data_IF_742085672725
#
_entry.id   IF_742085672725
#
_cell.length_a   1.000
_cell.length_b   1.000
_cell.length_c   1.000
_cell.angle_alpha   90.00
_cell.angle_beta   90.00
_cell.angle_gamma   90.00
#
_symmetry.space_group_name_H-M   'P 1'
#
loop_
_entity.id
_entity.type
_entity.pdbx_description
1 polymer ?
#
# COMPACT_ATOMS: atom_id res chain seq x y z
N UNK A 1 -8.11 -4.98 -14.19
CA UNK A 1 -7.58 -5.37 -13.36
C UNK A 1 -7.03 -4.24 -12.25
N UNK A 2 -7.02 -4.58 -10.64
CA UNK A 2 -6.83 -3.38 -10.45
C UNK A 2 -5.60 -3.51 -9.85
N UNK A 3 -4.74 -2.25 -9.76
CA UNK A 3 -3.26 -2.31 -9.53
C UNK A 3 -2.95 -2.82 -7.41
N UNK A 4 -4.12 -2.50 -6.88
CA UNK A 4 -4.31 -3.22 -5.21
C UNK A 4 -5.02 -4.10 -4.94
N UNK A 5 -5.53 -4.22 -3.66
CA UNK A 5 -6.29 -5.45 -3.27
C UNK A 5 -6.22 -5.18 -1.94
N UNK A 6 -7.20 -5.22 -1.18
CA UNK A 6 -7.45 -4.87 0.21
C UNK A 6 -8.51 -6.22 1.14
N UNK A 7 -8.11 -7.42 1.84
CA UNK A 7 -8.37 -8.58 1.97
C UNK A 7 -8.39 -8.06 3.48
N UNK A 8 -9.82 -8.48 4.27
CA UNK A 8 -9.30 -8.62 5.92
C UNK A 8 -9.69 -9.34 6.09
N UNK A 9 -9.42 -9.87 7.22
CA UNK A 9 -9.05 -11.55 8.00
C UNK A 9 -9.48 -11.09 9.21
N UNK A 10 -10.56 -12.28 9.26
CA UNK A 10 -11.52 -12.42 10.71
C UNK A 10 -10.51 -12.70 11.72
N UNK A 11 -10.38 -12.21 12.67
CA UNK A 11 -10.07 -12.31 14.04
C UNK A 11 -9.96 -13.78 14.63
N UNK A 12 -9.20 -14.36 14.91
CA UNK A 12 -9.13 -15.82 15.50
C UNK A 12 -9.52 -15.59 16.43
N UNK A 13 -10.43 -16.22 17.22
CA UNK A 13 -11.27 -16.07 18.73
C UNK A 13 -10.83 -14.65 19.16
N UNK A 14 -9.78 -14.26 20.26
CA UNK A 14 -9.56 -13.18 20.99
C UNK A 14 -8.38 -12.34 20.02
N UNK A 15 -8.03 -12.59 19.23
CA UNK A 15 -6.84 -12.36 18.39
C UNK A 15 -6.67 -10.84 17.83
N UNK A 16 -5.56 -10.32 17.30
CA UNK A 16 -6.18 -9.06 16.34
C UNK A 16 -6.94 -8.94 15.23
N UNK A 17 -7.37 -7.93 14.98
CA UNK A 17 -8.04 -7.78 13.52
C UNK A 17 -6.95 -7.20 12.47
N UNK A 18 -6.81 -8.25 11.69
CA UNK A 18 -5.48 -8.07 10.41
C UNK A 18 -6.41 -7.61 9.13
N UNK A 19 -5.73 -6.49 8.49
CA UNK A 19 -6.16 -6.63 7.15
C UNK A 19 -4.72 -7.25 5.87
N UNK A 20 -5.12 -7.13 5.12
CA UNK A 20 -3.75 -7.17 3.75
C UNK A 20 -4.22 -6.39 2.74
N UNK A 21 -2.89 -5.55 2.18
CA UNK A 21 -3.16 -4.43 1.47
C UNK A 21 -1.81 -4.85 0.54
N UNK A 22 -2.62 -5.24 -0.84
CA UNK A 22 -1.15 -5.44 -1.75
C UNK A 22 -1.31 -4.53 -2.74
N UNK A 23 -0.19 -3.42 -3.26
CA UNK A 23 0.18 -2.90 -3.91
C UNK A 23 1.02 -3.19 -5.14
N UNK A 24 -0.11 -3.83 -5.82
CA UNK A 24 0.97 -4.85 -7.40
C UNK A 24 0.86 -4.06 -8.64
N UNK A 25 1.50 -3.52 -9.26
CA UNK A 25 1.24 -2.77 -10.65
C UNK A 25 1.47 -1.20 -10.25
N UNK A 26 0.68 -0.65 -11.46
CA UNK A 26 1.23 0.71 -11.70
C UNK A 26 -0.06 1.61 -10.58
N UNK A 27 0.55 2.27 -9.84
CA UNK A 27 -0.18 2.93 -8.60
C UNK A 27 -1.01 4.39 -9.80
N UNK A 28 -2.28 4.12 -9.59
CA UNK A 28 -3.25 4.85 -10.13
C UNK A 28 -3.61 4.50 -11.50
N UNK A 29 -3.27 3.51 -12.10
CA UNK A 29 -3.17 3.31 -13.40
C UNK A 29 -4.67 3.29 -13.76
N UNK A 30 -5.12 4.51 -14.84
CA UNK A 30 -6.52 5.22 -15.31
C UNK A 30 -7.10 4.28 -16.39
N UNK A 31 -5.76 3.64 -16.77
CA UNK A 31 -6.38 2.80 -18.44
C UNK A 31 -7.16 2.17 -18.00
N UNK A 32 -7.18 1.26 -17.31
CA UNK A 32 -7.68 0.08 -16.90
C UNK A 32 -9.46 0.65 -16.80
N UNK A 33 -10.34 -0.74 -17.25
CA UNK A 33 -12.02 0.41 -17.84
C UNK A 33 -12.37 -0.22 -16.31
N UNK A 34 -11.96 -0.23 -14.96
CA UNK A 34 -12.39 -0.59 -13.87
C UNK A 34 -12.25 1.03 -13.28
N UNK A 35 -10.83 2.05 -13.87
CA UNK A 35 -10.90 2.90 -13.64
C UNK A 35 -10.69 3.56 -11.75
N UNK A 36 -9.98 2.55 -11.11
CA UNK A 36 -10.13 2.26 -10.38
C UNK A 36 -8.58 3.82 -9.49
N UNK A 37 -9.13 4.72 -8.91
CA UNK A 37 -8.37 5.65 -8.63
C UNK A 37 -8.40 5.92 -7.20
N UNK A 38 -7.08 6.15 -6.62
CA UNK A 38 -6.28 6.41 -5.36
C UNK A 38 -7.40 6.81 -4.14
N UNK A 39 -8.26 7.93 -4.64
CA UNK A 39 -9.53 8.11 -3.54
C UNK A 39 -10.17 7.13 -3.03
N UNK A 40 -10.71 6.16 -4.14
CA UNK A 40 -11.44 5.05 -3.66
C UNK A 40 -10.78 4.16 -2.79
N UNK A 41 -9.30 3.74 -2.85
CA UNK A 41 -8.34 2.87 -2.16
C UNK A 41 -8.16 3.74 -0.47
N UNK A 42 -8.57 5.19 -0.50
CA UNK A 42 -7.99 5.87 0.27
C UNK A 42 -9.08 5.89 1.23
N UNK A 43 -10.39 5.71 0.69
CA UNK A 43 -12.09 5.51 1.86
C UNK A 43 -11.43 4.20 2.16
N UNK A 44 -11.40 2.96 1.19
CA UNK A 44 -11.13 1.52 1.70
C UNK A 44 -10.86 2.12 3.15
N UNK A 45 -9.85 1.92 2.79
CA UNK A 45 -8.20 1.84 3.95
C UNK A 45 -8.65 2.70 5.19
N UNK A 46 -9.73 3.94 5.03
CA UNK A 46 -9.88 4.50 6.16
C UNK A 46 -11.11 4.05 6.56
N UNK A 47 -11.76 3.07 6.12
CA UNK A 47 -12.89 2.05 6.49
C UNK A 47 -12.57 0.50 7.10
N UNK A 48 -11.40 0.80 7.37
CA UNK A 48 -10.92 -0.85 7.75
C UNK A 48 -10.86 -1.04 9.43
N UNK A 49 -11.13 -1.42 9.98
CA UNK A 49 -11.88 -2.04 11.34
C UNK A 49 -10.90 -3.23 11.71
N UNK A 50 -9.41 -2.56 12.17
CA UNK A 50 -8.37 -3.51 11.84
C UNK A 50 -7.50 -3.47 13.20
N UNK A 51 -6.51 -3.90 13.65
CA UNK A 51 -5.34 -3.84 14.35
C UNK A 51 -3.99 -3.70 13.97
N UNK A 52 -4.12 -4.19 12.78
CA UNK A 52 -2.69 -4.66 12.31
C UNK A 52 -3.21 -4.56 10.72
N UNK A 53 -2.10 -4.17 9.71
CA UNK A 53 -2.43 -4.11 8.71
C UNK A 53 -0.75 -4.46 8.14
N UNK A 54 -1.13 -5.45 6.97
CA UNK A 54 0.08 -6.44 6.02
C UNK A 54 0.18 -5.17 4.92
N UNK A 55 1.11 -4.73 4.57
CA UNK A 55 1.13 -4.11 3.50
C UNK A 55 2.31 -4.27 2.79
N UNK A 56 1.62 -5.17 1.39
CA UNK A 56 2.88 -5.77 0.54
C UNK A 56 2.64 -4.67 -0.90
N UNK A 57 3.75 -4.89 -1.40
CA UNK A 57 4.46 -4.02 -2.51
C UNK A 57 5.30 -4.92 -3.21
N UNK A 58 5.22 -4.52 -4.91
CA UNK A 58 5.46 -5.03 -6.02
C UNK A 58 5.05 -3.55 -6.89
N UNK A 59 5.72 -2.65 -6.89
CA UNK A 59 5.39 -1.75 -7.96
C UNK A 59 6.69 -0.93 -8.56
N UNK A 60 6.42 -0.69 -9.72
CA UNK A 60 7.35 0.64 -10.19
C UNK A 60 7.34 1.66 -9.93
N UNK A 61 6.08 2.29 -9.43
CA UNK A 61 5.32 3.50 -8.79
C UNK A 61 4.03 3.83 -10.02
N UNK A 62 4.48 4.84 -10.35
CA UNK A 62 3.35 5.44 -11.22
C UNK A 62 2.62 6.33 -10.32
N UNK A 63 1.20 7.40 -10.39
CA UNK A 63 1.27 8.51 -10.17
C UNK A 63 1.56 9.33 -8.73
N UNK A 64 2.37 10.25 -8.65
CA UNK A 64 3.25 10.58 -7.21
C UNK A 64 1.87 11.17 -6.55
N UNK A 65 1.14 11.87 -6.83
CA UNK A 65 -0.21 12.36 -5.65
C UNK A 65 -1.13 11.13 -5.12
N UNK A 66 -1.08 10.34 -6.09
CA UNK A 66 -1.78 9.03 -5.61
C UNK A 66 -1.31 8.58 -4.75
N UNK A 67 0.11 8.15 -5.45
CA UNK A 67 0.76 7.23 -4.45
C UNK A 67 1.03 8.29 -2.48
N UNK A 68 1.35 9.70 -2.76
CA UNK A 68 0.97 9.98 -1.60
C UNK A 68 0.22 10.56 -0.72
N UNK A 69 -1.07 10.08 -1.02
CA UNK A 69 -2.63 10.23 -1.01
C UNK A 69 -2.12 8.61 -0.34
N UNK A 70 -1.89 7.99 -0.91
CA UNK A 70 -1.82 6.35 0.05
C UNK A 70 -0.98 6.48 1.05
N UNK A 71 -0.28 7.11 1.11
CA UNK A 71 1.24 7.02 2.12
C UNK A 71 0.63 8.16 3.63
N UNK A 72 -0.42 8.94 3.02
CA UNK A 72 -1.22 9.78 4.06
C UNK A 72 -2.41 8.89 4.56
N UNK A 73 -3.30 8.54 4.08
CA UNK A 73 -3.97 7.63 4.45
C UNK A 73 -3.70 6.40 5.44
N UNK A 74 -2.15 5.63 4.79
CA UNK A 74 -1.65 4.65 5.83
C UNK A 74 -1.28 5.37 7.24
N UNK A 75 -0.59 6.30 6.98
CA UNK A 75 -0.01 7.20 8.26
C UNK A 75 -1.42 7.16 8.87
N UNK A 76 -2.48 7.83 8.85
CA UNK A 76 -3.12 8.42 9.42
C UNK A 76 -4.29 7.31 10.38
N UNK A 77 -4.25 5.78 9.76
CA UNK A 77 -4.43 4.66 10.55
C UNK A 77 -4.39 4.53 11.79
N UNK A 78 -5.02 3.93 12.54
CA UNK A 78 -4.64 3.94 14.08
C UNK A 78 -3.75 2.46 13.98
N UNK A 79 -4.13 1.72 13.07
CA UNK A 79 -3.75 0.15 13.05
C UNK A 79 -2.22 0.43 12.89
N UNK A 80 -1.39 -0.74 13.42
CA UNK A 80 0.09 -0.92 13.46
C UNK A 80 0.41 -1.42 12.30
N UNK A 81 1.34 -0.50 11.10
CA UNK A 81 1.50 -1.02 9.87
C UNK A 81 3.02 -2.04 9.44
N UNK A 82 2.18 -3.04 8.83
CA UNK A 82 4.07 -3.78 8.53
C UNK A 82 4.06 -3.70 7.15
N UNK A 83 4.96 -3.25 6.75
CA UNK A 83 5.21 -2.90 5.03
C UNK A 83 6.36 -4.42 4.71
N UNK A 84 5.95 -5.06 3.42
CA UNK A 84 6.60 -5.89 2.90
C UNK A 84 6.99 -5.81 1.50
N UNK A 85 8.01 -5.91 1.15
CA UNK A 85 8.31 -5.21 -0.09
C UNK A 85 8.78 -6.59 -0.78
N UNK A 86 7.72 -7.15 -1.43
CA UNK A 86 8.09 -8.90 -2.27
C UNK A 86 8.97 -8.72 -3.35
N UNK A 87 9.05 -7.80 -4.30
CA UNK A 87 9.75 -7.44 -5.28
C UNK A 87 10.76 -6.26 -5.09
N UNK A 88 9.73 -5.30 -5.66
CA UNK A 88 10.24 -4.04 -6.29
C UNK A 88 9.23 -2.41 -4.96
N UNK A 89 9.47 -1.62 -5.04
CA UNK A 89 9.51 -0.35 -4.56
C UNK A 89 9.87 1.09 -5.14
N UNK A 90 9.59 0.85 -6.30
CA UNK A 90 10.23 2.15 -6.84
C UNK A 90 9.33 3.38 -7.19
N UNK A 91 9.94 4.45 -7.36
CA UNK A 91 9.07 5.68 -7.03
C UNK A 91 8.26 5.77 -6.22
N UNK A 92 6.88 6.98 -6.37
CA UNK A 92 5.65 6.81 -5.30
C UNK A 92 5.38 5.36 -4.41
N UNK A 93 6.07 4.27 -4.83
CA UNK A 93 5.85 3.13 -4.39
C UNK A 93 6.90 3.19 -3.24
N UNK A 94 7.84 3.62 -3.33
CA UNK A 94 8.50 3.61 -1.69
C UNK A 94 8.36 4.61 -0.89
N UNK A 95 7.49 5.71 -1.62
CA UNK A 95 6.41 6.30 -0.18
C UNK A 95 5.75 5.39 0.30
N UNK A 96 4.89 5.08 -0.54
CA UNK A 96 3.41 3.89 0.27
C UNK A 96 5.02 3.11 1.13
N UNK A 97 5.72 2.58 0.77
CA UNK A 97 6.71 1.63 1.94
C UNK A 97 6.94 1.92 2.60
N UNK A 98 7.13 3.36 3.00
CA UNK A 98 7.59 4.44 4.47
C UNK A 98 6.90 4.60 4.98
N UNK A 99 5.51 4.26 4.97
CA UNK A 99 4.04 4.19 5.65
C UNK A 99 4.08 3.31 6.80
N UNK A 100 4.99 2.04 6.61
CA UNK A 100 5.39 1.00 7.56
C UNK A 100 6.04 1.13 8.93
N UNK A 101 5.05 1.01 9.78
CA UNK A 101 5.68 1.13 11.28
C UNK A 101 7.29 0.01 11.50
N UNK A 102 6.94 -1.23 10.45
CA UNK A 102 8.18 -1.85 10.78
C UNK A 102 8.38 -2.57 8.89
N UNK A 103 9.43 -2.54 8.32
CA UNK A 103 9.39 -2.53 6.36
C UNK A 103 10.77 -4.08 6.92
N UNK A 104 10.14 -4.66 5.94
CA UNK A 104 10.74 -5.65 5.87
C UNK A 104 10.63 -5.82 4.26
N UNK A 105 11.91 -6.40 3.66
CA UNK A 105 12.49 -6.54 2.52
C UNK A 105 12.45 -7.79 1.96
N UNK A 106 12.05 -8.39 1.02
CA UNK A 106 13.05 -10.07 0.61
C UNK A 106 14.32 -10.03 0.15
N UNK A 107 14.82 -10.98 0.39
CA UNK A 107 16.15 -10.83 0.24
C UNK A 107 16.23 -10.75 -0.90
N UNK A 108 15.76 -10.60 -2.33
CA UNK A 108 16.28 -9.96 -2.98
C UNK A 108 15.33 -9.05 -3.64
N UNK A 109 14.66 -8.19 -2.81
CA UNK A 109 13.73 -7.26 -3.71
C UNK A 109 14.38 -6.00 -3.25
N UNK A 110 14.10 -4.92 -3.90
CA UNK A 110 14.91 -3.61 -4.44
C UNK A 110 14.02 -2.58 -3.97
N UNK A 111 14.18 -1.32 -3.30
CA UNK A 111 13.67 -0.33 -3.36
C UNK A 111 14.04 1.01 -3.96
N UNK A 112 13.92 1.66 -4.26
CA UNK A 112 14.45 2.85 -5.19
C UNK A 112 13.83 4.23 -5.13
N UNK A 113 14.20 5.26 -4.63
CA UNK A 113 13.67 6.69 -4.28
C UNK A 113 14.63 7.51 -5.49
N UNK A 114 13.47 8.13 -5.97
CA UNK A 114 13.92 9.51 -7.19
C UNK A 114 13.73 10.52 -6.82
N UNK A 115 14.26 11.89 -7.51
CA UNK A 115 13.59 13.24 -7.44
C UNK A 115 12.74 12.77 -8.19
N UNK A 116 11.71 13.67 -8.14
CA UNK A 116 9.90 13.67 -8.85
C UNK A 116 10.72 14.65 -10.12
N UNK A 117 10.71 14.37 -11.47
CA UNK A 117 10.82 16.06 -12.46
C UNK A 117 9.98 16.92 -12.36
N UNK A 118 10.84 18.39 -11.99
CA UNK A 118 9.95 19.15 -11.47
C UNK A 118 9.30 19.82 -12.58
#
# INVERSE_FOLDING_TARGET
>A
KKWYEIKAAKAKDDGPKTAEIYVYGNIGDRWNEDGVVAATMVKEIAALDVDEISLRINSYGGSVPDGLAIFNALKRHPATVHTYVDGVAVSCASYIAMAGDKITMAKNAQMMVHAPWG
#
